data_IF_787993183316
#
_entry.id   IF_787993183316
#
_cell.length_a   1.000
_cell.length_b   1.000
_cell.length_c   1.000
_cell.angle_alpha   90.00
_cell.angle_beta   90.00
_cell.angle_gamma   90.00
#
_symmetry.space_group_name_H-M   'P 1'
#
loop_
_entity.id
_entity.type
_entity.pdbx_description
1 polymer ?
#
# COMPACT_ATOMS: atom_id res chain seq x y z
N UNK A 1 -1.08 -3.51 9.68
CA UNK A 1 -1.55 -4.09 8.65
C UNK A 1 -2.07 -3.00 7.91
N UNK A 2 -2.01 -2.48 7.84
CA UNK A 2 -2.08 -0.69 6.47
C UNK A 2 -1.09 -1.17 5.65
N UNK A 3 0.48 -1.20 5.90
CA UNK A 3 0.87 -1.92 4.79
C UNK A 3 1.06 -2.91 4.29
N UNK A 4 0.67 -3.88 4.84
CA UNK A 4 0.17 -4.92 4.23
C UNK A 4 -0.78 -4.72 3.18
N UNK A 5 -2.25 -3.76 3.30
CA UNK A 5 -3.31 -3.78 2.80
C UNK A 5 -2.56 -3.30 1.06
N UNK A 6 -1.77 -2.51 1.00
CA UNK A 6 -1.39 -1.35 0.15
C UNK A 6 -0.45 -2.42 -0.76
N UNK A 7 0.13 -3.36 -0.16
CA UNK A 7 1.14 -4.23 -0.61
C UNK A 7 0.54 -5.31 -1.95
N UNK A 8 -0.92 -6.30 -1.03
CA UNK A 8 -1.38 -7.30 -1.29
C UNK A 8 -2.33 -6.78 -2.25
N UNK A 9 -2.34 -7.53 -3.50
CA UNK A 9 -3.34 -6.93 -4.27
C UNK A 9 -4.66 -7.17 -3.85
N UNK A 10 -6.31 -6.80 -4.82
CA UNK A 10 -5.68 -5.44 -5.62
C UNK A 10 -5.35 -4.04 -4.70
N UNK A 11 -3.97 -3.25 -5.29
CA UNK A 11 -3.77 -1.86 -4.67
C UNK A 11 -3.27 -1.36 -5.79
N UNK A 12 -4.05 0.05 -6.01
CA UNK A 12 -4.22 1.14 -6.68
C UNK A 12 -3.01 1.84 -6.88
N UNK A 13 -2.04 1.81 -5.75
CA UNK A 13 -0.40 2.53 -5.75
C UNK A 13 0.49 1.59 -6.29
N UNK A 14 0.00 0.65 -6.65
CA UNK A 14 0.97 -0.29 -7.61
C UNK A 14 0.40 0.00 -9.15
N UNK A 15 -0.89 0.10 -9.45
CA UNK A 15 -1.41 0.35 -10.72
C UNK A 15 -0.45 1.78 -10.93
N UNK A 16 -0.87 2.46 -9.98
CA UNK A 16 -0.02 4.15 -10.65
C UNK A 16 1.27 3.87 -11.29
N UNK A 17 2.31 2.97 -9.91
CA UNK A 17 3.74 2.72 -10.02
C UNK A 17 3.67 2.66 -11.43
N UNK A 18 2.66 1.28 -11.97
CA UNK A 18 2.73 0.82 -13.57
C UNK A 18 2.96 1.75 -14.42
N UNK A 19 2.13 2.67 -14.39
CA UNK A 19 1.65 3.46 -15.30
C UNK A 19 2.58 4.67 -15.04
N UNK A 20 3.32 4.81 -14.34
CA UNK A 20 4.01 5.59 -13.59
C UNK A 20 5.91 5.20 -14.33
N UNK A 21 5.97 4.19 -14.44
CA UNK A 21 7.32 3.17 -14.83
C UNK A 21 6.74 2.78 -16.16
N UNK A 22 5.97 3.40 -16.74
CA UNK A 22 5.88 3.29 -18.51
C UNK A 22 6.18 1.84 -19.15
N UNK A 23 5.28 1.25 -18.65
CA UNK A 23 4.88 0.05 -19.56
C UNK A 23 4.49 -1.28 -18.73
N UNK A 24 5.01 -1.15 -16.87
CA UNK A 24 5.51 -2.41 -16.74
C UNK A 24 4.26 -3.16 -16.08
N UNK A 25 3.46 -4.52 -16.61
CA UNK A 25 2.80 -5.07 -16.40
C UNK A 25 2.09 -4.89 -14.99
N UNK A 26 0.58 -4.57 -14.47
CA UNK A 26 -0.21 -4.12 -13.54
C UNK A 26 -0.35 -5.88 -12.93
N UNK A 27 -0.62 -7.27 -13.81
CA UNK A 27 -0.58 -8.57 -13.34
C UNK A 27 0.95 -8.91 -12.78
N UNK A 28 1.94 -8.95 -13.17
CA UNK A 28 3.18 -9.23 -12.68
C UNK A 28 3.67 -8.36 -11.97
N UNK A 29 3.36 -7.38 -11.25
CA UNK A 29 3.80 -6.56 -9.97
C UNK A 29 2.46 -7.15 -9.15
N UNK A 30 1.56 -7.15 -9.39
CA UNK A 30 0.62 -7.89 -8.37
C UNK A 30 0.93 -9.20 -7.81
N UNK A 31 1.60 -10.13 -8.63
CA UNK A 31 1.97 -11.23 -8.43
C UNK A 31 3.21 -11.51 -7.84
N UNK A 32 3.87 -10.13 -7.93
CA UNK A 32 5.64 -10.43 -7.34
C UNK A 32 5.05 -9.25 -5.42
N UNK A 33 3.65 -8.75 -5.73
CA UNK A 33 2.89 -8.26 -4.56
C UNK A 33 2.53 -9.48 -3.23
N UNK A 34 2.47 -10.72 -3.72
CA UNK A 34 1.94 -11.83 -2.58
C UNK A 34 2.94 -12.17 -2.21
N UNK A 35 4.05 -12.84 -2.24
CA UNK A 35 5.42 -12.98 -1.61
C UNK A 35 6.16 -12.23 -0.17
N UNK A 36 6.17 -10.37 -0.82
CA UNK A 36 6.29 -9.95 0.40
C UNK A 36 5.44 -9.70 1.34
N UNK A 37 4.51 -9.30 0.56
CA UNK A 37 2.70 -9.21 1.38
C UNK A 37 2.34 -10.50 2.66
N UNK A 38 2.54 -11.81 1.88
CA UNK A 38 2.64 -13.04 2.62
C UNK A 38 3.34 -13.11 3.87
N UNK A 39 4.95 -12.64 3.40
CA UNK A 39 5.90 -12.05 4.75
C UNK A 39 6.05 -11.41 6.26
N UNK A 40 4.88 -10.21 5.17
CA UNK A 40 4.90 -8.86 6.46
C UNK A 40 3.63 -9.67 7.06
N UNK A 41 2.44 -10.23 6.36
CA UNK A 41 1.50 -10.62 7.42
C UNK A 41 2.09 -11.50 8.16
N UNK A 42 2.99 -12.69 7.99
CA UNK A 42 3.34 -13.47 9.02
C UNK A 42 4.15 -12.62 10.22
N UNK A 43 5.31 -11.62 10.09
CA UNK A 43 5.38 -11.11 10.69
C UNK A 43 5.00 -10.28 11.58
N UNK A 44 3.83 -9.72 11.45
CA UNK A 44 3.16 -9.01 11.53
C UNK A 44 2.34 -9.77 12.87
N UNK A 45 2.14 -11.10 12.17
CA UNK A 45 1.23 -11.86 13.56
C UNK A 45 1.76 -12.35 14.29
N UNK A 46 3.19 -12.70 14.14
CA UNK A 46 4.21 -13.36 15.29
C UNK A 46 4.68 -11.96 16.41
N UNK A 47 4.46 -11.05 15.88
CA UNK A 47 4.46 -9.39 16.50
C UNK A 47 3.34 -9.27 16.93
N UNK A 48 2.08 -9.83 16.98
CA UNK A 48 1.32 -9.28 17.30
C UNK A 48 0.82 -10.55 19.00
N UNK A 49 1.28 -11.38 18.42
CA UNK A 49 1.02 -12.73 18.92
C UNK A 49 1.93 -12.47 20.66
N UNK A 50 3.04 -11.89 20.55
CA UNK A 50 4.40 -11.56 21.27
C UNK A 50 4.04 -10.52 22.15
N UNK A 51 2.92 -9.44 21.35
CA UNK A 51 2.34 -8.11 22.40
C UNK A 51 1.46 -8.70 23.46
N UNK A 52 0.58 -9.88 22.21
CA UNK A 52 -0.58 -10.09 23.43
C UNK A 52 -0.38 -10.71 24.67
N UNK A 53 0.21 -11.57 24.46
CA UNK A 53 0.71 -12.55 25.26
C UNK A 53 1.59 -12.10 26.50
N UNK A 54 2.58 -10.19 26.22
CA UNK A 54 3.05 -10.31 26.99
C UNK A 54 2.67 -8.95 27.80
N UNK A 55 1.34 -8.41 27.42
CA UNK A 55 0.56 -7.14 27.57
C UNK A 55 -0.89 -8.04 28.39
N UNK A 56 -0.71 -9.37 28.47
CA UNK A 56 -2.07 -10.31 28.95
C UNK A 56 -3.38 -9.88 28.48
N UNK A 57 -3.36 -9.79 27.25
CA UNK A 57 -4.77 -9.23 26.44
C UNK A 57 -6.24 -10.09 26.66
N UNK A 58 -7.14 -9.82 27.05
CA UNK A 58 -8.04 -11.19 27.62
C UNK A 58 -8.50 -11.58 25.85
N UNK A 59 -8.30 -13.26 26.44
CA UNK A 59 -8.82 -14.15 25.54
C UNK A 59 -10.33 -13.90 24.20
N UNK A 60 -10.08 -14.14 23.39
CA UNK A 60 -11.32 -13.89 22.52
C UNK A 60 -12.27 -15.38 22.92
N UNK A 61 -13.23 -15.19 22.05
CA UNK A 61 -13.98 -16.20 21.88
C UNK A 61 -13.39 -17.88 21.23
N UNK A 62 -13.40 -19.15 21.90
CA UNK A 62 -12.71 -20.03 21.31
C UNK A 62 -13.06 -20.50 19.85
N UNK A 63 -11.86 -20.99 19.39
CA UNK A 63 -12.37 -20.88 17.73
C UNK A 63 -12.98 -22.24 17.31
N UNK A 64 -14.16 -22.34 16.99
CA UNK A 64 -15.12 -23.23 16.67
C UNK A 64 -15.79 -23.16 15.15
N UNK A 65 -15.38 -24.62 14.88
CA UNK A 65 -14.85 -24.98 12.96
C UNK A 65 -16.31 -24.57 12.41
N UNK A 66 -17.69 -24.90 13.66
CA UNK A 66 -18.91 -24.93 13.09
C UNK A 66 -19.09 -23.10 12.88
N UNK A 67 -18.44 -22.70 14.04
CA UNK A 67 -18.93 -21.29 14.02
C UNK A 67 -18.19 -20.83 12.79
N UNK A 68 -17.14 -20.66 12.16
CA UNK A 68 -16.01 -20.83 11.35
C UNK A 68 -16.86 -21.08 9.72
N UNK A 69 -17.00 -21.93 9.88
CA UNK A 69 -18.19 -22.49 8.43
C UNK A 69 -19.19 -21.19 8.27
N UNK A 70 -19.92 -21.18 9.27
CA UNK A 70 -21.18 -20.48 9.65
C UNK A 70 -21.01 -19.05 9.39
N UNK A 71 -20.00 -18.69 9.64
CA UNK A 71 -19.42 -17.18 9.33
C UNK A 71 -19.00 -17.05 7.76
N UNK A 72 -18.28 -18.46 7.10
CA UNK A 72 -18.12 -18.49 5.79
C UNK A 72 -18.79 -18.35 4.87
N UNK A 73 -20.28 -19.04 5.30
CA UNK A 73 -21.22 -18.80 4.68
C UNK A 73 -22.11 -18.03 4.59
N UNK A 74 -21.71 -16.73 5.48
CA UNK A 74 -22.32 -15.53 5.58
C UNK A 74 -21.67 -14.65 4.74
N UNK A 75 -19.90 -14.99 4.66
CA UNK A 75 -19.26 -14.17 4.15
C UNK A 75 -18.73 -14.56 2.43
N UNK A 76 -19.90 -15.39 1.97
CA UNK A 76 -19.11 -16.26 0.52
C UNK A 76 -19.44 -14.58 -0.42
N UNK A 77 -20.20 -14.17 -0.05
CA UNK A 77 -20.51 -13.23 -1.61
C UNK A 77 -19.58 -12.00 -1.57
N UNK A 78 -18.86 -11.67 -0.11
CA UNK A 78 -18.24 -10.61 -0.35
C UNK A 78 -16.71 -11.13 -0.85
N UNK A 79 -16.76 -12.41 -0.06
CA UNK A 79 -15.58 -13.33 -0.45
C UNK A 79 -15.20 -13.44 -2.28
N UNK A 80 -16.33 -13.53 -2.82
CA UNK A 80 -16.45 -13.72 -4.10
C UNK A 80 -16.06 -12.43 -4.96
N UNK A 81 -15.83 -11.34 -4.72
CA UNK A 81 -15.89 -10.21 -4.83
C UNK A 81 -14.17 -10.35 -4.76
N UNK A 82 -13.36 -10.83 -3.84
CA UNK A 82 -12.28 -10.81 -4.00
C UNK A 82 -11.59 -11.80 -4.57
N UNK A 83 -12.05 -12.81 -5.07
CA UNK A 83 -12.05 -14.05 -5.67
C UNK A 83 -12.22 -13.58 -7.39
N UNK A 84 -12.68 -12.62 -7.65
CA UNK A 84 -13.22 -11.98 -8.85
C UNK A 84 -11.87 -11.51 -9.43
N UNK A 85 -11.38 -10.27 -8.54
CA UNK A 85 -10.25 -9.76 -9.13
C UNK A 85 -8.81 -10.66 -8.73
N UNK A 86 -8.93 -11.43 -7.63
CA UNK A 86 -7.89 -12.48 -7.80
C UNK A 86 -7.50 -12.89 -9.45
N UNK A 87 -8.81 -13.40 -9.64
CA UNK A 87 -8.75 -14.12 -11.57
C UNK A 87 -8.48 -13.39 -12.18
N UNK A 88 -8.51 -11.87 -12.57
CA UNK A 88 -8.22 -10.98 -13.11
C UNK A 88 -6.75 -11.30 -13.21
N UNK A 89 -5.84 -11.31 -11.61
CA UNK A 89 -4.76 -10.95 -11.48
C UNK A 89 -3.87 -12.53 -11.84
N UNK A 90 -4.33 -13.48 -11.71
CA UNK A 90 -4.24 -15.06 -12.65
C UNK A 90 -3.87 -14.91 -14.47
N UNK A 91 -4.42 -13.55 -14.71
CA UNK A 91 -4.44 -13.69 -16.40
C UNK A 91 -5.35 -14.43 -16.96
N UNK A 92 -6.48 -14.40 -16.28
CA UNK A 92 -8.47 -14.92 -16.71
C UNK A 92 -8.99 -13.60 -17.51
N UNK A 93 -8.51 -12.66 -17.05
CA UNK A 93 -8.91 -11.22 -17.42
C UNK A 93 -7.57 -10.39 -16.96
N UNK A 94 -8.10 -9.01 -17.77
CA UNK A 94 -7.22 -8.37 -17.71
C UNK A 94 -7.56 -7.31 -16.15
N UNK A 95 -6.83 -6.51 -15.45
CA UNK A 95 -6.92 -5.73 -14.49
C UNK A 95 -8.12 -5.15 -14.61
N UNK A 96 -8.53 -4.63 -15.94
CA UNK A 96 -9.61 -3.21 -16.03
C UNK A 96 -10.64 -3.83 -16.25
N UNK A 97 -10.93 -5.05 -16.86
CA UNK A 97 -12.05 -5.80 -16.86
C UNK A 97 -12.32 -6.96 -15.69
N UNK A 98 -11.32 -7.06 -14.80
CA UNK A 98 -11.57 -7.85 -13.45
C UNK A 98 -12.28 -6.32 -12.89
N UNK A 99 -11.56 -5.24 -12.54
CA UNK A 99 -12.04 -4.13 -11.62
C UNK A 99 -13.73 -3.55 -12.49
N UNK A 100 -13.95 -3.63 -13.64
CA UNK A 100 -15.31 -3.80 -13.86
C UNK A 100 -16.61 -4.72 -13.62
N UNK A 101 -15.79 -6.29 -13.75
CA UNK A 101 -16.84 -7.45 -13.15
C UNK A 101 -16.82 -7.12 -11.78
N UNK A 102 -15.87 -6.13 -10.93
CA UNK A 102 -15.84 -6.75 -9.42
C UNK A 102 -16.96 -5.33 -9.08
N UNK A 103 -17.23 -4.34 -10.00
CA UNK A 103 -18.07 -3.31 -9.76
C UNK A 103 -19.65 -3.85 -10.22
N UNK A 104 -19.63 -4.12 -11.01
CA UNK A 104 -21.05 -4.60 -11.44
C UNK A 104 -21.48 -5.61 -10.33
N UNK A 105 -21.10 -6.85 -9.83
CA UNK A 105 -21.09 -7.66 -9.06
C UNK A 105 -21.29 -7.08 -7.76
N UNK A 106 -20.44 -6.04 -7.14
CA UNK A 106 -20.47 -5.65 -5.39
C UNK A 106 -22.04 -4.83 -5.98
N UNK A 107 -22.12 -4.04 -6.68
CA UNK A 107 -23.15 -3.46 -6.92
C UNK A 107 -24.30 -4.55 -6.96
N UNK A 108 -24.37 -5.40 -7.61
CA UNK A 108 -25.51 -6.30 -7.47
C UNK A 108 -25.97 -7.15 -6.28
N UNK A 109 -25.07 -7.54 -5.63
CA UNK A 109 -24.87 -7.93 -4.47
C UNK A 109 -25.13 -7.34 -3.66
N UNK A 110 -24.55 -5.57 -3.17
CA UNK A 110 -25.07 -4.86 -1.88
C UNK A 110 -26.55 -4.16 -2.57
N UNK A 111 -27.43 -4.34 -3.27
CA UNK A 111 -28.41 -4.29 -4.01
C UNK A 111 -29.53 -5.36 -3.43
N UNK A 112 -29.74 -6.48 -4.67
CA UNK A 112 -29.91 -7.50 -4.19
C UNK A 112 -30.00 -8.69 -3.06
N UNK A 113 -28.75 -8.51 -2.69
CA UNK A 113 -28.49 -9.81 -1.18
C UNK A 113 -28.81 -9.24 -0.48
N UNK A 114 -27.44 -8.07 -0.25
CA UNK A 114 -27.57 -7.15 1.37
C UNK A 114 -28.93 -6.05 1.61
N UNK A 115 -29.42 -5.60 0.11
CA UNK A 115 -30.27 -4.93 0.69
C UNK A 115 -29.76 -3.89 1.10
N UNK A 116 -28.55 -2.93 1.10
CA UNK A 116 -28.31 -2.28 2.45
C UNK A 116 -27.96 -1.11 1.48
N UNK A 117 -28.44 -0.67 0.09
CA UNK A 117 -28.60 -0.07 -0.82
C UNK A 117 -29.24 0.30 -1.78
N UNK A 118 -30.08 1.40 -1.07
CA UNK A 118 -30.68 1.95 -2.59
C UNK A 118 -30.49 2.66 -3.40
N UNK A 119 -31.26 3.35 -4.56
CA UNK A 119 -31.08 4.12 -5.35
C UNK A 119 -30.07 5.36 -5.51
N UNK A 120 -30.85 5.91 -3.96
CA UNK A 120 -30.28 6.99 -3.54
C UNK A 120 -28.43 6.94 -2.93
N UNK A 121 -28.64 6.02 -2.43
CA UNK A 121 -27.20 5.41 -1.90
C UNK A 121 -26.41 5.07 -3.21
N UNK A 122 -26.82 4.62 -4.19
CA UNK A 122 -26.03 3.81 -5.55
C UNK A 122 -25.24 5.52 -6.55
N UNK A 123 -26.17 6.64 -6.24
CA UNK A 123 -26.01 8.06 -6.82
C UNK A 123 -24.59 8.54 -5.83
N UNK A 124 -24.96 8.34 -4.32
CA UNK A 124 -23.99 8.94 -3.28
C UNK A 124 -22.89 8.24 -3.85
N UNK A 125 -22.69 6.76 -4.31
CA UNK A 125 -21.37 5.95 -4.25
C UNK A 125 -20.39 6.76 -5.34
N UNK A 126 -21.54 7.21 -6.50
CA UNK A 126 -21.17 7.31 -7.58
C UNK A 126 -20.55 9.16 -7.47
N UNK A 127 -21.32 9.72 -6.92
CA UNK A 127 -20.68 10.96 -6.38
C UNK A 127 -19.09 11.00 -6.18
N UNK A 128 -19.51 10.69 -4.82
CA UNK A 128 -18.00 10.38 -4.12
C UNK A 128 -16.96 9.56 -5.06
N UNK A 129 -17.33 8.27 -5.77
CA UNK A 129 -16.36 7.61 -6.89
C UNK A 129 -15.69 9.08 -8.05
N UNK A 130 -16.52 9.83 -8.31
CA UNK A 130 -16.50 10.96 -9.29
C UNK A 130 -15.72 11.91 -8.92
N UNK A 131 -15.59 12.20 -7.30
CA UNK A 131 -14.69 13.32 -6.50
C UNK A 131 -13.54 12.48 -6.40
N UNK A 132 -13.11 11.43 -5.94
CA UNK A 132 -12.16 10.72 -5.96
C UNK A 132 -11.00 10.27 -7.21
N UNK A 133 -12.12 9.92 -8.54
CA UNK A 133 -11.30 9.94 -9.41
C UNK A 133 -10.99 11.04 -9.94
N UNK A 134 -11.42 12.12 -9.63
CA UNK A 134 -11.30 14.01 -10.16
C UNK A 134 -9.66 14.28 -9.51
N UNK A 135 -10.07 14.05 -8.05
CA UNK A 135 -8.74 14.56 -7.46
C UNK A 135 -7.41 13.37 -7.90
N UNK A 136 -7.92 12.01 -8.05
CA UNK A 136 -6.36 11.24 -8.89
C UNK A 136 -6.44 11.61 -10.13
N UNK A 137 -6.70 11.95 -10.82
CA UNK A 137 -6.97 11.75 -12.36
C UNK A 137 -6.02 13.87 -12.36
N UNK A 138 -6.35 14.79 -12.01
CA UNK A 138 -5.64 16.17 -11.58
C UNK A 138 -4.07 15.50 -10.96
N UNK A 139 -3.81 14.89 -10.14
CA UNK A 139 -2.72 14.55 -9.59
C UNK A 139 -1.78 13.51 -10.34
N UNK A 140 -2.42 12.75 -10.98
CA UNK A 140 -1.81 12.30 -12.30
C UNK A 140 -0.88 13.03 -13.55
N UNK A 141 -2.31 14.32 -14.00
CA UNK A 141 -1.85 14.68 -15.05
C UNK A 141 -0.85 15.73 -14.87
N UNK A 142 -0.95 16.56 -13.37
CA UNK A 142 0.05 17.84 -13.17
C UNK A 142 1.51 16.97 -12.34
N UNK A 143 1.76 15.65 -11.93
CA UNK A 143 2.82 15.02 -11.50
C UNK A 143 3.14 14.27 -12.93
N UNK A 144 2.70 14.22 -14.01
CA UNK A 144 3.33 13.86 -15.68
C UNK A 144 3.75 15.00 -16.06
N UNK A 145 3.19 16.43 -16.30
CA UNK A 145 3.79 17.77 -16.76
C UNK A 145 5.19 17.84 -15.87
N UNK A 146 5.04 17.79 -13.91
CA UNK A 146 5.94 17.66 -13.26
C UNK A 146 7.30 16.84 -13.98
N UNK A 147 7.17 15.96 -14.02
CA UNK A 147 8.09 14.67 -14.84
C UNK A 147 8.43 14.76 -15.18
N UNK A 148 8.01 15.40 -16.68
CA UNK A 148 8.71 15.87 -17.50
C UNK A 148 9.32 17.35 -17.83
N UNK A 149 8.94 18.35 -16.91
CA UNK A 149 9.94 19.39 -16.73
C UNK A 149 11.51 18.93 -16.03
N UNK A 150 11.10 17.64 -14.91
CA UNK A 150 12.62 17.62 -14.29
C UNK A 150 12.96 16.54 -15.48
N UNK A 151 12.56 15.77 -16.20
CA UNK A 151 13.26 15.33 -16.85
C UNK A 151 14.35 16.27 -17.90
N UNK A 152 13.62 17.02 -18.35
CA UNK A 152 13.91 18.33 -19.24
C UNK A 152 15.24 19.15 -18.74
N UNK A 153 14.91 18.99 -17.71
CA UNK A 153 15.85 19.81 -16.30
C UNK A 153 17.27 18.66 -15.90
N UNK A 154 17.16 17.55 -16.72
CA UNK A 154 18.12 16.51 -16.41
C UNK A 154 18.38 16.25 -14.91
N UNK A 155 17.39 16.22 -14.02
CA UNK A 155 17.44 16.15 -12.67
C UNK A 155 17.38 15.24 -12.53
N UNK A 156 17.06 13.71 -13.10
CA UNK A 156 17.35 12.25 -12.62
C UNK A 156 18.95 12.24 -12.59
N UNK A 157 19.60 12.84 -13.98
CA UNK A 157 20.85 12.31 -13.81
C UNK A 157 22.14 13.30 -12.83
N UNK A 158 21.22 14.39 -12.32
CA UNK A 158 21.91 15.22 -11.22
C UNK A 158 22.08 14.29 -10.04
N UNK A 159 20.56 13.98 -10.09
CA UNK A 159 20.51 13.21 -8.93
C UNK A 159 20.96 11.83 -8.83
N UNK A 160 20.97 11.28 -9.83
CA UNK A 160 22.26 9.66 -10.17
C UNK A 160 23.80 9.85 -10.08
N UNK A 161 24.10 11.74 -10.30
CA UNK A 161 25.14 11.68 -10.16
C UNK A 161 26.14 11.86 -8.97
N UNK A 162 24.33 12.68 -8.38
CA UNK A 162 24.57 13.06 -6.36
C UNK A 162 25.34 11.70 -5.76
N UNK A 163 24.17 11.08 -6.27
CA UNK A 163 24.20 9.52 -5.12
C UNK A 163 25.25 8.92 -5.34
N UNK A 164 25.94 8.34 -6.68
CA UNK A 164 26.77 7.76 -7.39
C UNK A 164 28.54 8.45 -6.70
N UNK A 165 27.99 9.87 -6.65
CA UNK A 165 29.49 10.65 -6.19
C UNK A 165 29.48 10.23 -4.51
N UNK A 166 28.72 9.78 -3.57
CA UNK A 166 29.23 9.64 -2.55
C UNK A 166 29.22 7.78 -2.54
N UNK A 167 29.08 7.06 -3.15
CA UNK A 167 29.11 5.64 -3.12
C UNK A 167 29.01 5.03 -4.06
N UNK A 168 30.26 4.18 -4.71
CA UNK A 168 29.66 3.20 -5.87
C UNK A 168 29.57 2.27 -5.27
N UNK A 169 28.88 1.63 -4.04
CA UNK A 169 28.38 0.52 -3.63
C UNK A 169 27.04 0.37 -3.98
N UNK A 170 26.34 -0.65 -4.75
CA UNK A 170 24.75 -0.90 -5.06
C UNK A 170 23.92 -0.99 -3.69
N UNK A 171 24.58 -1.49 -2.94
CA UNK A 171 23.58 -1.65 -1.40
C UNK A 171 23.64 -0.46 -0.86
N UNK A 172 24.42 0.31 -0.88
CA UNK A 172 24.07 1.72 -0.37
C UNK A 172 23.45 2.33 -0.96
N UNK A 173 23.61 2.50 -2.41
CA UNK A 173 22.67 3.43 -3.39
C UNK A 173 21.34 2.70 -3.00
N UNK A 174 21.03 1.81 -3.26
CA UNK A 174 19.49 1.20 -2.47
C UNK A 174 19.15 0.96 -1.26
N UNK A 175 19.90 1.58 0.10
CA UNK A 175 19.45 1.98 0.97
C UNK A 175 19.08 3.58 1.27
N UNK A 176 19.82 4.10 0.38
CA UNK A 176 19.59 5.72 0.36
C UNK A 176 18.49 6.01 -0.28
N UNK A 177 17.97 5.25 -1.54
CA UNK A 177 16.94 5.13 -2.27
C UNK A 177 15.67 4.88 -1.09
N UNK A 178 15.67 3.83 -0.65
CA UNK A 178 14.77 3.48 0.47
C UNK A 178 14.38 4.64 1.68
N UNK A 179 16.11 5.03 2.34
CA UNK A 179 15.99 6.05 2.84
C UNK A 179 15.29 7.93 2.51
N UNK A 180 15.13 7.93 1.66
CA UNK A 180 14.81 9.06 0.48
C UNK A 180 13.10 9.20 0.50
N UNK A 181 12.78 7.71 0.09
CA UNK A 181 11.61 7.13 -0.21
C UNK A 181 10.75 7.02 0.99
N UNK A 182 11.13 6.70 2.15
CA UNK A 182 11.17 7.01 3.86
C UNK A 182 10.33 8.19 4.05
N UNK A 183 11.70 9.21 3.83
CA UNK A 183 11.34 10.47 4.63
C UNK A 183 9.87 11.28 3.80
N UNK A 184 10.24 11.35 2.67
CA UNK A 184 8.99 11.38 1.69
C UNK A 184 8.11 10.79 2.31
N UNK A 185 7.66 9.72 2.27
CA UNK A 185 6.14 8.96 3.17
C UNK A 185 6.24 9.25 4.12
N UNK A 186 6.97 10.04 5.04
CA UNK A 186 6.81 10.88 6.53
C UNK A 186 6.05 12.06 6.49
N UNK A 187 5.88 12.73 4.80
CA UNK A 187 5.54 14.15 5.08
C UNK A 187 4.44 14.10 3.79
N UNK A 188 4.75 13.12 2.89
CA UNK A 188 3.47 13.24 1.44
C UNK A 188 2.63 11.74 1.45
N UNK A 189 1.73 11.72 0.86
CA UNK A 189 1.08 10.54 0.26
C UNK A 189 1.16 9.87 -0.43
N UNK A 190 1.39 8.65 -0.28
CA UNK A 190 1.47 7.87 -1.69
C UNK A 190 1.43 7.87 -2.86
N UNK A 191 0.71 8.54 -3.40
CA UNK A 191 0.25 8.85 -5.04
C UNK A 191 1.28 9.81 -5.29
N UNK A 192 1.34 10.72 -4.55
CA UNK A 192 1.87 11.91 -5.09
C UNK A 192 3.74 11.42 -5.20
N UNK A 193 3.44 10.47 -4.09
CA UNK A 193 5.35 10.15 -4.05
C UNK A 193 5.67 9.42 -5.00
N UNK A 194 4.95 8.27 -5.40
CA UNK A 194 5.43 7.42 -6.70
C UNK A 194 5.21 8.10 -7.83
N UNK A 195 4.02 8.88 -8.48
CA UNK A 195 4.28 9.84 -9.41
C UNK A 195 5.53 10.54 -9.49
N UNK A 196 5.86 11.06 -8.44
CA UNK A 196 6.84 11.95 -8.67
C UNK A 196 8.49 11.20 -8.63
N UNK A 197 8.44 10.69 -7.61
CA UNK A 197 9.55 9.83 -7.06
C UNK A 197 9.98 8.89 -8.18
N UNK A 198 9.20 8.17 -9.02
CA UNK A 198 9.26 7.40 -9.96
C UNK A 198 10.17 7.49 -11.06
N UNK A 199 9.97 8.27 -11.81
CA UNK A 199 11.01 9.07 -12.91
C UNK A 199 12.14 8.98 -12.37
N UNK A 200 12.65 9.48 -11.08
CA UNK A 200 13.51 10.24 -10.64
C UNK A 200 14.53 9.04 -10.19
N UNK A 201 13.92 8.31 -9.36
CA UNK A 201 14.51 6.84 -8.80
C UNK A 201 14.60 5.29 -9.77
N UNK A 202 13.93 5.87 -10.36
CA UNK A 202 13.82 4.46 -11.66
C UNK A 202 15.14 3.84 -12.03
N UNK A 203 15.35 4.95 -13.04
CA UNK A 203 16.68 5.27 -13.40
C UNK A 203 17.67 4.80 -13.05
N UNK A 204 17.81 4.98 -11.23
CA UNK A 204 19.29 5.01 -10.55
C UNK A 204 19.13 3.77 -10.39
N UNK A 205 17.66 3.16 -9.69
CA UNK A 205 17.84 1.58 -9.52
C UNK A 205 17.99 0.80 -10.08
N UNK A 206 17.71 0.96 -11.69
CA UNK A 206 17.99 0.47 -12.49
C UNK A 206 19.10 0.38 -12.82
N UNK A 207 19.98 1.37 -13.38
CA UNK A 207 21.98 1.38 -13.36
C UNK A 207 22.42 0.75 -12.20
N UNK A 208 22.08 0.18 -10.68
CA UNK A 208 22.38 -0.55 -10.17
C UNK A 208 21.95 -2.24 -10.12
N UNK A 209 21.24 -2.43 -11.38
CA UNK A 209 20.28 -3.89 -11.14
C UNK A 209 19.43 -4.53 -10.51
N UNK A 210 18.21 -3.11 -9.90
CA UNK A 210 17.40 -3.49 -9.46
C UNK A 210 16.24 -3.76 -10.42
N UNK A 211 15.53 -4.37 -10.34
CA UNK A 211 14.57 -4.62 -11.38
C UNK A 211 13.45 -3.95 -11.43
N UNK A 212 12.64 -3.19 -12.50
CA UNK A 212 11.33 -2.45 -12.22
C UNK A 212 10.31 -3.20 -11.48
N UNK A 213 10.18 -4.00 -11.34
CA UNK A 213 9.38 -4.66 -10.78
C UNK A 213 9.54 -4.83 -9.07
N UNK A 214 10.75 -4.92 -8.93
CA UNK A 214 11.26 -5.26 -7.53
C UNK A 214 11.34 -3.57 -7.02
N UNK A 215 11.84 -2.71 -7.88
CA UNK A 215 11.46 -1.47 -7.09
C UNK A 215 10.38 -1.10 -6.73
N UNK A 216 9.67 -1.27 -8.17
CA UNK A 216 8.04 -0.84 -7.48
C UNK A 216 7.42 -1.33 -6.13
N UNK A 217 7.74 -2.87 -5.60
CA UNK A 217 7.37 -3.03 -4.62
C UNK A 217 8.20 -2.37 -3.21
N UNK A 218 9.59 -2.50 -3.55
CA UNK A 218 9.99 -1.66 -2.64
C UNK A 218 9.58 -0.07 -2.41
N UNK A 219 9.10 0.70 -3.54
CA UNK A 219 8.94 1.61 -3.15
C UNK A 219 7.17 1.65 -2.37
N UNK A 220 6.16 1.13 -2.89
CA UNK A 220 4.90 1.01 -2.30
C UNK A 220 5.22 0.67 -0.72
N UNK A 221 5.87 -0.37 -0.62
CA UNK A 221 6.43 -1.13 0.68
C UNK A 221 6.93 0.39 1.79
N UNK A 222 7.77 0.67 0.95
CA UNK A 222 8.53 2.03 1.91
C UNK A 222 7.83 3.43 2.18
N UNK A 223 6.47 3.62 0.84
CA UNK A 223 5.65 4.74 1.13
C UNK A 223 4.88 4.42 2.57
N UNK A 224 4.60 2.93 2.14
CA UNK A 224 3.42 2.24 2.90
C UNK A 224 3.94 2.18 4.50
N UNK A 225 5.50 2.38 4.78
CA UNK A 225 5.82 2.36 5.94
C UNK A 225 5.72 3.88 6.82
N UNK A 226 6.60 4.44 5.86
CA UNK A 226 6.17 6.38 6.07
C UNK A 226 5.27 6.83 6.68
N UNK A 227 3.86 6.26 5.65
CA UNK A 227 2.30 6.45 6.26
C UNK A 227 2.34 6.54 7.70
N UNK A 228 2.97 5.13 8.62
CA UNK A 228 3.03 4.94 9.18
C UNK A 228 3.40 5.88 10.36
N UNK A 229 4.53 6.45 9.43
CA UNK A 229 5.68 7.26 10.67
C UNK A 229 5.52 8.60 11.13
N UNK A 230 5.49 9.57 12.22
CA UNK A 230 5.60 10.84 11.94
C UNK A 230 7.05 11.66 11.57
N UNK A 231 5.95 12.85 10.90
CA UNK A 231 5.08 13.60 11.67
C UNK A 231 3.76 13.50 10.97
N UNK A 232 3.59 13.35 9.71
CA UNK A 232 2.25 13.19 9.36
C UNK A 232 1.30 11.84 9.32
N UNK A 233 2.24 10.90 9.39
CA UNK A 233 1.45 9.53 9.38
C UNK A 233 -0.11 9.31 9.21
N UNK A 234 -0.31 9.34 8.13
CA UNK A 234 -1.82 9.85 7.41
C UNK A 234 -3.19 8.66 8.03
N UNK A 235 -1.87 7.46 7.75
CA UNK A 235 -2.96 6.02 8.72
C UNK A 235 -2.87 6.33 10.15
N UNK A 236 -2.21 6.93 11.30
CA UNK A 236 -2.54 7.06 12.62
C UNK A 236 -3.65 7.31 12.72
N UNK A 237 -4.01 8.80 12.16
CA UNK A 237 -5.40 9.33 12.01
C UNK A 237 -6.42 8.85 12.11
N UNK A 238 -6.51 7.73 10.86
CA UNK A 238 -7.28 6.86 10.55
C UNK A 238 -7.97 5.67 11.62
N UNK A 239 -6.46 4.80 12.04
CA UNK A 239 -6.50 4.64 12.93
C UNK A 239 -6.85 5.12 14.36
N UNK A 240 -6.64 6.03 14.87
CA UNK A 240 -7.19 7.00 16.08
C UNK A 240 -8.76 6.86 15.92
N UNK A 241 -9.51 7.49 14.74
CA UNK A 241 -10.48 7.66 14.47
C UNK A 241 -11.44 6.27 14.65
N UNK A 242 -10.87 5.28 14.38
CA UNK A 242 -11.42 3.81 13.92
C UNK A 242 -11.80 3.51 15.26
N UNK A 243 -10.43 3.01 16.17
CA UNK A 243 -10.17 2.29 17.60
C UNK A 243 -10.97 3.49 18.17
N UNK A 244 -11.25 5.12 18.41
CA UNK A 244 -12.13 5.53 19.60
C UNK A 244 -11.12 6.00 20.42
N UNK A 245 -10.00 6.14 20.21
CA UNK A 245 -8.51 6.37 20.94
C UNK A 245 -8.04 7.80 20.91
N UNK A 246 -7.71 8.80 21.72
CA UNK A 246 -6.70 9.75 21.62
C UNK A 246 -5.16 9.84 20.78
N UNK A 247 -4.75 10.55 19.50
CA UNK A 247 -3.61 10.33 19.28
C UNK A 247 -2.56 10.50 19.77
N UNK A 248 -2.78 10.94 21.60
CA UNK A 248 -1.36 11.46 22.07
C UNK A 248 -0.83 9.86 22.66
N UNK A 249 -1.73 8.64 23.07
CA UNK A 249 -1.37 7.51 22.76
C UNK A 249 -0.82 6.73 22.31
N UNK A 250 -0.70 6.98 20.95
CA UNK A 250 -0.19 6.30 20.07
C UNK A 250 1.18 6.40 19.22
N UNK A 251 1.85 7.77 19.19
CA UNK A 251 3.23 8.31 19.19
C UNK A 251 3.94 7.40 20.20
N UNK A 252 3.20 7.74 21.27
CA UNK A 252 3.78 6.86 23.09
C UNK A 252 3.84 5.27 22.59
N UNK A 253 3.01 4.60 22.11
CA UNK A 253 2.73 3.05 21.89
C UNK A 253 3.43 2.93 20.62
N UNK A 254 3.50 3.39 19.54
CA UNK A 254 4.64 3.30 18.84
C UNK A 254 6.09 3.50 18.71
N UNK A 255 6.31 4.57 18.99
CA UNK A 255 7.75 5.20 19.05
C UNK A 255 8.43 4.39 20.33
N UNK A 256 7.60 3.82 21.89
CA UNK A 256 7.97 3.32 22.51
C UNK A 256 8.36 1.82 22.12
N UNK A 257 7.62 1.37 21.33
CA UNK A 257 7.44 -0.33 20.91
C UNK A 257 8.17 -0.10 20.28
N UNK A 258 8.21 0.43 18.86
CA UNK A 258 9.27 0.75 17.95
C UNK A 258 10.63 1.19 18.28
N UNK A 259 10.72 2.09 19.62
CA UNK A 259 12.01 2.75 20.28
C UNK A 259 12.53 1.36 21.36
N UNK A 260 11.42 0.64 21.71
CA UNK A 260 11.65 -0.38 23.18
C UNK A 260 11.92 -1.60 22.23
N UNK A 261 11.69 -1.95 20.82
CA UNK A 261 11.79 -3.17 20.20
C UNK A 261 13.74 -2.94 19.87
N UNK A 262 13.64 -1.89 19.19
CA UNK A 262 15.33 -1.73 18.26
C UNK A 262 16.31 -1.10 19.58
N UNK A 263 15.90 -0.61 20.86
CA UNK A 263 16.82 -0.31 21.82
C UNK A 263 16.96 -1.21 22.85
N UNK A 264 16.11 -2.60 22.71
CA UNK A 264 16.22 -3.80 23.90
C UNK A 264 17.00 -4.34 23.42
N UNK A 265 17.05 -4.68 21.72
CA UNK A 265 17.76 -5.46 20.97
C UNK A 265 19.16 -4.64 20.10
N UNK A 266 19.59 -3.09 20.89
CA UNK A 266 20.54 -2.50 20.45
C UNK A 266 21.45 -2.64 21.95
N UNK A 267 20.56 -3.27 22.84
CA UNK A 267 21.45 -3.10 24.39
C UNK A 267 21.66 -4.45 24.69
N UNK A 268 20.84 -5.59 24.27
CA UNK A 268 21.37 -6.51 24.45
C UNK A 268 22.41 -7.60 23.42
#
# INVERSE_FOLDING_TARGET
TACQGVLIPPSHNMVIYATTAGGISVGSLFLAGYLPGALLAIVLMIGSYIISVKENYPKGSPFTIKGFIKQLGTSIWALAAVVIVVFGVVGVFTATESAAIAVIYSLLVSVFVYKGLDWKGVWHALDECVNTLSIVLILIATSAVFGNCLTMLHVPDLAANAITSVTSNPYIIALLIDLIILVLGCIMDMAPIILIATPILLPIATSIGIDPIQFGIIMVLNCGIGLLTPPVGAVLFIGSAVAKRPMEGYPAVLSVHVHRSAAADLCA
#
